data_IF_195578722681
#
_entry.id   IF_195578722681
#
_cell.length_a   1.000
_cell.length_b   1.000
_cell.length_c   1.000
_cell.angle_alpha   90.00
_cell.angle_beta   90.00
_cell.angle_gamma   90.00
#
_symmetry.space_group_name_H-M   'P 1'
#
loop_
_entity.id
_entity.type
_entity.pdbx_description
1 polymer ?
#
# COMPACT_ATOMS: atom_id res chain seq x y z
N UNK A 1 -28.92 -8.67 0.18
CA UNK A 1 -28.36 -7.67 -0.19
C UNK A 1 -28.99 -6.66 -0.58
N UNK A 2 -29.39 -5.61 -0.42
CA UNK A 2 -30.17 -4.32 -0.96
C UNK A 2 -29.14 -3.55 -2.12
N UNK A 3 -29.76 -3.24 -2.78
CA UNK A 3 -28.86 -2.19 -3.88
C UNK A 3 -28.46 -1.03 -3.42
N UNK A 4 -28.41 -0.50 -2.09
CA UNK A 4 -28.22 0.88 -1.86
C UNK A 4 -26.85 -0.01 -0.99
N UNK A 5 -27.16 -1.04 -0.44
CA UNK A 5 -25.40 -1.66 0.44
C UNK A 5 -24.96 -2.19 -0.30
N UNK A 6 -24.95 -2.18 -1.97
CA UNK A 6 -23.82 -2.60 -2.83
C UNK A 6 -23.48 -1.07 -3.39
N UNK A 7 -23.89 -0.59 -3.53
CA UNK A 7 -23.54 1.22 -4.00
C UNK A 7 -22.68 1.80 -2.81
N UNK A 8 -23.27 1.46 -1.96
CA UNK A 8 -21.96 2.34 -0.46
C UNK A 8 -20.93 1.38 -0.27
N UNK A 9 -21.01 0.37 -1.07
CA UNK A 9 -19.50 -0.85 -0.58
C UNK A 9 -18.78 -0.74 -1.75
N UNK A 10 -19.24 -0.56 -3.48
CA UNK A 10 -18.44 -0.15 -3.97
C UNK A 10 -17.57 1.23 -4.19
N UNK A 11 -18.33 2.21 -4.11
CA UNK A 11 -18.21 3.14 -3.19
C UNK A 11 -16.82 3.36 -2.02
N UNK A 12 -17.13 2.81 -1.00
CA UNK A 12 -16.03 2.73 0.06
C UNK A 12 -14.95 2.37 -0.60
N UNK A 13 -14.90 1.02 -1.66
CA UNK A 13 -14.33 -0.03 -2.20
C UNK A 13 -13.33 1.24 -3.32
N UNK A 14 -13.63 1.44 -4.18
CA UNK A 14 -13.68 2.63 -4.89
C UNK A 14 -12.86 3.63 -4.04
N UNK A 15 -13.17 4.35 -3.29
CA UNK A 15 -12.21 5.40 -2.28
C UNK A 15 -11.38 4.92 -1.58
N UNK A 16 -11.18 4.11 -0.88
CA UNK A 16 -10.21 2.82 -0.64
C UNK A 16 -9.17 2.06 -1.59
N UNK A 17 -9.44 2.17 -2.76
CA UNK A 17 -8.66 1.79 -3.90
C UNK A 17 -7.96 2.67 -4.90
N UNK A 18 -8.48 3.97 -4.83
CA UNK A 18 -7.81 5.21 -5.80
C UNK A 18 -7.05 6.17 -4.97
N UNK A 19 -6.23 6.01 -5.74
CA UNK A 19 -5.27 7.06 -4.68
C UNK A 19 -5.54 9.10 -4.55
N UNK A 20 -4.71 9.52 -3.89
CA UNK A 20 -3.55 9.22 -2.85
C UNK A 20 -4.50 8.60 -1.61
N UNK A 21 -4.41 7.67 -1.56
CA UNK A 21 -4.77 6.94 0.15
C UNK A 21 -3.92 7.33 1.22
N UNK A 22 -2.30 7.67 1.19
CA UNK A 22 -1.76 7.93 2.35
C UNK A 22 -0.80 9.16 1.76
N UNK A 23 -0.48 10.54 2.41
CA UNK A 23 0.26 11.22 2.69
C UNK A 23 1.77 10.75 3.08
N UNK A 24 2.84 11.74 2.99
CA UNK A 24 4.38 11.73 3.33
C UNK A 24 4.10 12.71 4.22
N UNK A 25 4.50 12.40 5.60
CA UNK A 25 4.84 13.13 6.96
C UNK A 25 5.64 14.42 6.77
N UNK A 26 5.19 15.00 7.15
CA UNK A 26 6.52 16.29 6.97
C UNK A 26 6.45 16.16 8.56
N UNK A 27 8.24 16.30 8.81
CA UNK A 27 8.19 16.04 10.19
C UNK A 27 8.66 17.60 10.89
N UNK A 28 8.61 18.88 10.39
CA UNK A 28 8.34 19.78 10.50
C UNK A 28 6.98 20.52 11.34
N UNK A 29 6.07 19.74 10.95
CA UNK A 29 4.61 20.09 11.13
C UNK A 29 4.07 18.96 11.91
N UNK A 30 3.17 19.15 12.73
CA UNK A 30 2.83 18.20 13.92
C UNK A 30 1.90 17.34 13.22
N UNK A 31 1.75 15.98 14.15
CA UNK A 31 0.95 14.90 13.47
C UNK A 31 -0.46 14.86 14.26
N UNK A 32 -1.44 14.71 13.60
CA UNK A 32 -2.32 14.06 14.12
C UNK A 32 -3.48 12.73 14.76
N UNK A 33 -3.08 12.85 15.69
CA UNK A 33 -3.52 10.97 15.62
C UNK A 33 -5.02 11.36 15.76
N UNK A 34 -6.01 10.27 15.10
CA UNK A 34 -7.26 10.82 15.37
C UNK A 34 -7.73 9.24 15.76
N UNK A 35 -8.89 8.70 17.09
CA UNK A 35 -9.00 7.97 17.20
C UNK A 35 -10.52 7.64 17.77
N UNK A 36 -11.51 6.74 17.40
CA UNK A 36 -12.85 6.79 17.19
C UNK A 36 -13.02 5.58 17.94
N UNK A 37 -14.11 5.27 19.13
CA UNK A 37 -14.20 4.12 19.20
C UNK A 37 -16.14 3.46 19.20
N UNK A 38 -16.05 2.68 18.84
CA UNK A 38 -17.83 2.42 18.57
C UNK A 38 -17.92 0.48 18.72
N UNK A 39 -18.68 0.34 20.12
CA UNK A 39 -18.95 -0.93 20.60
C UNK A 39 -17.79 -1.58 20.90
N UNK A 40 -16.97 -2.74 20.84
CA UNK A 40 -15.77 -3.35 21.18
C UNK A 40 -14.68 -2.79 20.21
N UNK A 41 -14.85 -2.08 19.29
CA UNK A 41 -14.27 -1.78 17.91
C UNK A 41 -13.07 -0.77 18.58
N UNK A 42 -12.02 -0.17 18.29
CA UNK A 42 -11.07 0.20 18.09
C UNK A 42 -10.45 1.13 16.64
N UNK A 43 -10.35 2.60 16.21
CA UNK A 43 -10.08 2.21 14.88
C UNK A 43 -9.16 3.90 15.34
N UNK A 44 -7.88 3.36 14.82
CA UNK A 44 -6.77 4.95 14.55
C UNK A 44 -6.81 5.14 13.37
N UNK A 45 -5.77 6.30 13.27
CA UNK A 45 -5.73 6.84 12.05
C UNK A 45 -4.51 8.07 12.41
N UNK A 46 -3.38 8.14 11.86
CA UNK A 46 -2.40 9.09 12.10
C UNK A 46 -2.84 10.02 10.75
N UNK A 47 -3.01 11.32 11.06
CA UNK A 47 -3.09 12.34 9.98
C UNK A 47 -1.92 13.56 10.00
N UNK A 48 -2.23 14.14 9.09
CA UNK A 48 -1.11 15.39 9.31
C UNK A 48 -1.84 16.13 7.73
N UNK A 49 -1.85 17.95 8.42
CA UNK A 49 -2.37 18.99 7.06
C UNK A 49 -0.92 18.99 6.23
N UNK A 50 -0.78 19.25 5.00
CA UNK A 50 0.11 19.35 3.99
C UNK A 50 -0.52 20.40 3.20
N UNK A 51 0.59 21.21 2.68
CA UNK A 51 -0.28 21.62 0.98
C UNK A 51 -0.02 20.98 -0.22
N UNK A 52 -0.82 20.59 -0.82
CA UNK A 52 -1.19 20.27 -1.91
C UNK A 52 -1.78 20.93 -2.84
N UNK A 53 -1.00 21.31 -3.99
CA UNK A 53 -1.72 22.15 -4.69
C UNK A 53 -2.41 23.09 -4.23
N UNK A 54 -0.91 23.77 -3.68
CA UNK A 54 -1.44 25.00 -3.04
C UNK A 54 -3.02 25.51 -2.05
N UNK A 55 -3.24 23.99 -1.86
CA UNK A 55 -4.36 24.14 -0.89
C UNK A 55 -3.74 22.86 0.68
N UNK A 56 -4.16 23.32 1.60
CA UNK A 56 -4.40 22.58 3.45
C UNK A 56 -5.13 21.41 2.74
N UNK A 57 -4.91 20.24 2.57
CA UNK A 57 -4.85 19.24 2.52
C UNK A 57 -5.12 18.40 3.81
N UNK A 58 -5.99 18.01 4.63
CA UNK A 58 -5.38 16.63 5.77
C UNK A 58 -5.85 15.49 5.00
N UNK A 59 -4.65 14.22 5.59
CA UNK A 59 -4.93 13.39 4.83
C UNK A 59 -3.94 12.10 6.05
N UNK A 60 -4.08 10.81 5.90
CA UNK A 60 -3.50 10.06 6.34
C UNK A 60 -2.25 10.09 5.99
N UNK A 61 -1.34 9.35 7.44
CA UNK A 61 0.31 9.45 6.72
C UNK A 61 1.19 8.25 7.59
N UNK A 62 1.60 7.56 7.22
CA UNK A 62 2.11 6.16 7.55
C UNK A 62 3.65 5.65 6.88
N UNK A 63 4.32 5.49 7.99
CA UNK A 63 6.03 4.70 7.75
C UNK A 63 5.88 3.47 7.75
N UNK A 64 6.48 2.76 6.97
CA UNK A 64 6.14 1.14 6.60
C UNK A 64 7.55 0.82 6.16
N UNK A 65 7.76 -0.69 6.84
CA UNK A 65 9.38 -1.41 6.35
C UNK A 65 8.37 -2.57 5.54
N UNK A 66 9.03 -2.62 4.52
CA UNK A 66 9.09 -3.69 3.46
C UNK A 66 10.13 -4.83 3.68
N UNK A 67 10.11 -5.65 4.13
CA UNK A 67 10.54 -6.64 4.51
C UNK A 67 10.82 -7.76 3.32
N UNK A 68 11.87 -8.00 2.62
CA UNK A 68 11.46 -9.24 1.66
C UNK A 68 13.27 -9.88 1.30
N UNK A 69 12.80 -11.23 0.35
CA UNK A 69 14.01 -11.88 0.35
C UNK A 69 14.94 -11.59 -1.02
N UNK A 70 14.65 -10.22 -1.62
CA UNK A 70 14.53 -9.86 -2.89
C UNK A 70 15.76 -9.37 -2.95
N UNK A 71 17.16 -8.96 -3.14
CA UNK A 71 17.92 -8.07 -2.98
C UNK A 71 17.86 -7.13 -4.03
N UNK A 72 16.96 -7.48 -5.30
CA UNK A 72 17.18 -6.41 -6.34
C UNK A 72 16.05 -5.27 -5.92
N UNK A 73 14.87 -5.91 -4.94
CA UNK A 73 14.09 -4.94 -4.50
C UNK A 73 15.16 -3.86 -3.52
N UNK A 74 15.60 -3.70 -2.77
CA UNK A 74 16.32 -3.31 -2.57
C UNK A 74 17.26 -2.27 -2.82
N UNK A 75 17.87 -2.84 -4.27
CA UNK A 75 18.58 -1.59 -4.80
C UNK A 75 17.80 -0.88 -5.78
N UNK A 76 16.85 -1.49 -6.34
CA UNK A 76 15.53 -0.89 -6.76
C UNK A 76 15.70 0.75 -7.12
N UNK A 77 15.11 1.31 -6.05
CA UNK A 77 15.18 2.58 -5.92
C UNK A 77 17.06 3.31 -6.05
N UNK A 78 17.66 3.29 -5.74
CA UNK A 78 18.86 3.58 -6.12
C UNK A 78 19.25 2.81 -7.50
N UNK A 79 18.81 2.27 -8.38
CA UNK A 79 19.48 2.27 -9.86
C UNK A 79 19.74 3.35 -11.20
N UNK A 80 20.67 3.42 -11.53
CA UNK A 80 20.86 4.62 -11.65
C UNK A 80 20.54 4.73 -13.65
N UNK A 81 20.40 3.33 -14.14
CA UNK A 81 19.86 3.03 -15.46
C UNK A 81 18.69 1.89 -15.53
N UNK A 82 17.99 1.85 -14.64
CA UNK A 82 16.85 1.01 -15.00
C UNK A 82 16.66 0.30 -16.20
N UNK A 83 16.26 -1.21 -16.89
CA UNK A 83 15.75 -1.22 -17.73
C UNK A 83 14.09 -1.27 -17.93
N UNK A 84 13.77 -1.49 -19.28
CA UNK A 84 12.36 -1.07 -18.94
C UNK A 84 10.63 -1.75 -18.05
N UNK A 85 11.51 -2.76 -18.06
CA UNK A 85 10.77 -3.98 -16.72
C UNK A 85 10.98 -3.09 -15.45
N UNK A 86 12.18 -3.05 -15.30
CA UNK A 86 12.36 -2.39 -14.15
C UNK A 86 11.77 -1.08 -13.55
N UNK A 87 12.04 0.07 -14.94
CA UNK A 87 11.29 1.34 -14.81
C UNK A 87 10.13 0.82 -14.49
N UNK A 88 9.37 0.35 -14.83
CA UNK A 88 7.86 0.38 -14.81
C UNK A 88 7.29 0.09 -12.86
N UNK A 89 8.13 -1.21 -12.51
CA UNK A 89 8.51 -1.19 -11.18
C UNK A 89 9.00 -0.04 -10.20
N UNK A 90 10.00 0.51 -10.38
CA UNK A 90 10.17 1.54 -9.93
C UNK A 90 9.56 3.36 -9.82
N UNK A 91 8.69 3.44 -10.76
CA UNK A 91 7.81 4.40 -10.97
C UNK A 91 6.76 3.66 -9.93
N UNK A 92 5.83 3.05 -10.14
CA UNK A 92 5.03 2.29 -9.44
C UNK A 92 5.56 2.65 -7.54
N UNK A 93 6.46 2.19 -7.60
CA UNK A 93 7.31 1.97 -5.73
C UNK A 93 7.70 3.69 -5.30
N UNK A 94 7.72 4.43 -6.90
CA UNK A 94 8.54 5.68 -5.91
C UNK A 94 8.18 6.75 -5.45
N UNK A 95 6.60 6.85 -5.34
CA UNK A 95 5.59 6.94 -4.15
C UNK A 95 5.76 7.12 -2.77
N UNK A 96 6.06 5.70 -2.88
CA UNK A 96 6.66 5.24 -1.24
C UNK A 96 7.74 5.29 -1.07
N UNK A 97 9.23 5.69 -1.89
CA UNK A 97 10.25 5.63 -0.79
C UNK A 97 10.68 6.79 0.01
N UNK A 98 9.82 7.68 0.29
CA UNK A 98 10.02 8.55 1.41
C UNK A 98 9.26 8.07 2.47
N UNK A 99 8.26 7.20 2.47
CA UNK A 99 7.93 6.59 3.63
C UNK A 99 7.89 5.03 3.93
N UNK A 100 8.63 4.38 2.88
CA UNK A 100 8.92 3.04 2.61
C UNK A 100 10.70 2.90 2.87
N UNK A 101 11.02 1.66 4.42
CA UNK A 101 12.19 1.42 4.17
C UNK A 101 12.21 0.01 3.78
N UNK A 102 12.85 -0.39 2.84
CA UNK A 102 13.46 -1.97 2.33
C UNK A 102 14.05 -2.67 2.75
N UNK A 103 14.18 -3.69 3.65
CA UNK A 103 15.21 -4.17 4.33
C UNK A 103 15.05 -5.88 3.67
N UNK A 104 16.09 -5.87 3.35
CA UNK A 104 16.25 -7.81 2.48
C UNK A 104 16.84 -8.28 3.96
N UNK A 105 15.94 -9.56 3.86
CA UNK A 105 16.09 -10.71 5.05
C UNK A 105 16.72 -11.83 4.82
N UNK A 106 17.51 -13.14 5.00
CA UNK A 106 17.15 -14.18 4.73
C UNK A 106 15.90 -14.89 4.23
N UNK A 107 15.48 -15.52 2.99
CA UNK A 107 14.72 -16.54 2.84
C UNK A 107 13.90 -17.66 3.86
N UNK A 108 15.22 -18.16 5.19
CA UNK A 108 14.65 -18.63 5.71
C UNK A 108 13.54 -18.06 7.14
N UNK A 109 13.84 -16.67 7.10
CA UNK A 109 12.89 -15.74 7.94
C UNK A 109 11.39 -15.52 7.41
N UNK A 110 11.37 -15.85 6.25
CA UNK A 110 9.79 -15.50 5.29
C UNK A 110 9.03 -16.75 5.15
N UNK A 111 9.07 -17.78 6.25
CA UNK A 111 8.24 -18.98 5.90
C UNK A 111 6.80 -18.65 5.74
N UNK A 112 6.12 -18.00 6.83
CA UNK A 112 4.95 -17.68 6.20
C UNK A 112 4.41 -17.32 4.66
N UNK A 113 5.03 -16.31 4.19
CA UNK A 113 5.29 -16.19 3.11
C UNK A 113 5.56 -16.72 1.74
N UNK A 114 6.47 -17.77 2.12
CA UNK A 114 6.86 -18.46 1.37
C UNK A 114 5.71 -19.37 1.31
N UNK A 115 5.46 -20.19 2.02
CA UNK A 115 4.17 -21.02 2.06
C UNK A 115 3.10 -20.60 1.37
N UNK A 116 2.75 -19.11 1.36
CA UNK A 116 1.71 -18.48 1.01
C UNK A 116 1.70 -18.81 -0.69
N UNK A 117 3.15 -18.22 -1.06
CA UNK A 117 3.17 -18.00 -2.43
C UNK A 117 3.57 -19.00 -2.58
N UNK A 118 4.09 -20.15 -2.60
CA UNK A 118 4.66 -21.58 -2.85
C UNK A 118 2.49 -22.53 -3.25
N UNK A 119 1.49 -21.99 -2.31
CA UNK A 119 0.69 -22.17 -2.87
C UNK A 119 -0.68 -21.37 -3.01
N UNK A 120 -0.18 -20.72 -4.28
CA UNK A 120 -1.00 -19.94 -4.52
C UNK A 120 -2.88 -20.38 -4.70
N UNK A 121 -3.70 -20.01 -4.82
CA UNK A 121 -4.93 -20.42 -5.26
C UNK A 121 -4.73 -20.54 -6.68
N UNK A 122 -5.73 -21.38 -7.29
CA UNK A 122 -6.02 -21.45 -8.61
C UNK A 122 -6.45 -20.08 -9.31
N UNK A 123 -5.83 -19.70 -10.39
CA UNK A 123 -6.70 -18.74 -11.10
C UNK A 123 -8.06 -19.01 -11.33
N UNK A 124 -8.93 -19.25 -10.42
CA UNK A 124 -10.10 -19.43 -11.10
C UNK A 124 -10.96 -18.20 -10.33
N UNK A 125 -12.45 -18.04 -11.06
CA UNK A 125 -13.04 -16.31 -10.57
C UNK A 125 -13.85 -16.91 -9.27
N UNK A 126 -13.33 -17.77 -8.58
CA UNK A 126 -13.41 -17.83 -6.79
C UNK A 126 -12.21 -17.48 -6.18
N UNK A 127 -11.30 -17.27 -6.85
CA UNK A 127 -10.51 -16.60 -6.14
C UNK A 127 -10.41 -15.06 -6.70
N UNK A 128 -10.22 -14.80 -5.26
CA UNK A 128 -10.57 -12.77 -5.07
C UNK A 128 -9.29 -12.29 -5.79
N UNK A 129 -8.13 -12.58 -5.69
CA UNK A 129 -7.20 -12.10 -7.28
C UNK A 129 -7.49 -12.58 -8.35
N UNK A 130 -8.17 -13.07 -8.56
CA UNK A 130 -8.46 -13.32 -10.22
C UNK A 130 -8.33 -12.79 -11.40
N UNK A 131 -7.40 -13.02 -12.44
CA UNK A 131 -7.05 -12.17 -13.37
C UNK A 131 -7.50 -12.80 -14.48
N UNK A 132 -8.16 -12.53 -15.51
CA UNK A 132 -8.84 -12.96 -16.32
C UNK A 132 -7.77 -13.34 -17.62
N UNK A 133 -7.45 -14.49 -18.22
CA UNK A 133 -6.41 -14.54 -19.32
C UNK A 133 -6.57 -13.25 -20.45
N UNK A 134 -6.24 -12.72 -20.55
CA UNK A 134 -6.01 -11.80 -22.06
C UNK A 134 -5.83 -13.10 -23.04
N UNK A 135 -7.10 -12.65 -24.38
CA UNK A 135 -6.94 -13.67 -25.28
C UNK A 135 -5.57 -13.20 -26.40
#
# INVERSE_FOLDING_TARGET
MTQERIEAYEKIRKALTEAPLLHMPDWNIPLKLKIDAFGDGLGESLHQVQIIDDKPTEGQVCFFEVITDCNAMKSLLNMKSPNRHILRSQIAIQEYRGNMNVVHKEGNIHKHSDELSRWALANTPVNPGYLPLEE
#
